data_IF_446844501616
#
_entry.id   IF_446844501616
#
_cell.length_a   1.000
_cell.length_b   1.000
_cell.length_c   1.000
_cell.angle_alpha   90.00
_cell.angle_beta   90.00
_cell.angle_gamma   90.00
#
_symmetry.space_group_name_H-M   'P 1'
#
loop_
_entity.id
_entity.type
_entity.pdbx_description
1 polymer ?
#
# COMPACT_ATOMS: atom_id res chain seq x y z
N UNK A 1 -2.44 -4.28 -29.31
CA UNK A 1 -0.97 -5.24 -28.87
C UNK A 1 -0.35 -4.17 -27.86
N UNK A 2 -0.79 -2.82 -28.07
CA UNK A 2 -0.60 -1.81 -27.24
C UNK A 2 -1.06 -1.59 -25.73
N UNK A 3 -1.87 -2.53 -25.42
CA UNK A 3 -2.96 -1.89 -24.43
C UNK A 3 -2.17 -3.20 -22.95
N UNK A 4 -1.87 -4.28 -23.08
CA UNK A 4 -1.33 -5.53 -22.42
C UNK A 4 0.27 -4.32 -21.80
N UNK A 5 1.15 -4.30 -22.50
CA UNK A 5 1.67 -3.62 -21.79
C UNK A 5 2.48 -2.79 -21.14
N UNK A 6 0.61 -2.15 -21.23
CA UNK A 6 0.77 -0.69 -20.03
C UNK A 6 0.11 -1.74 -18.51
N UNK A 7 -0.99 -2.52 -18.82
CA UNK A 7 -1.50 -3.66 -17.46
C UNK A 7 0.05 -4.05 -16.72
N UNK A 8 1.11 -4.68 -17.27
CA UNK A 8 2.26 -5.81 -17.17
C UNK A 8 3.16 -4.45 -16.09
N UNK A 9 3.31 -2.93 -16.92
CA UNK A 9 4.39 -1.86 -16.37
C UNK A 9 3.26 -1.88 -14.81
N UNK A 10 2.36 -1.65 -15.02
CA UNK A 10 1.14 -0.89 -13.65
C UNK A 10 1.20 -2.37 -12.67
N UNK A 11 1.09 -3.27 -13.38
CA UNK A 11 1.37 -4.54 -12.08
C UNK A 11 2.62 -4.05 -11.91
N UNK A 12 3.96 -4.55 -12.30
CA UNK A 12 5.28 -4.34 -11.80
C UNK A 12 5.41 -2.98 -10.45
N UNK A 13 4.73 -2.23 -11.38
CA UNK A 13 4.78 -0.46 -10.04
C UNK A 13 4.45 -1.11 -9.03
N UNK A 14 3.18 -1.55 -9.17
CA UNK A 14 2.34 -1.87 -8.04
C UNK A 14 2.80 -2.83 -6.85
N UNK A 15 3.21 -4.01 -7.69
CA UNK A 15 4.22 -5.35 -7.25
C UNK A 15 5.53 -4.73 -6.37
N UNK A 16 5.93 -3.99 -7.14
CA UNK A 16 7.47 -3.49 -6.43
C UNK A 16 7.07 -2.30 -4.88
N UNK A 17 6.25 -1.70 -5.36
CA UNK A 17 5.39 -0.75 -4.01
C UNK A 17 5.09 -1.14 -2.80
N UNK A 18 4.01 -2.54 -3.09
CA UNK A 18 3.54 -3.87 -2.28
C UNK A 18 4.62 -4.79 -1.22
N UNK A 19 5.82 -5.11 -2.56
CA UNK A 19 6.91 -5.55 -1.64
C UNK A 19 7.83 -4.77 -0.54
N UNK A 20 8.17 -3.66 -1.20
CA UNK A 20 9.15 -2.05 -0.39
C UNK A 20 8.09 -2.03 0.97
N UNK A 21 6.76 -1.89 0.73
CA UNK A 21 6.29 -1.82 1.84
C UNK A 21 6.19 -2.39 2.85
N UNK A 22 5.73 -4.00 2.33
CA UNK A 22 6.04 -4.93 3.46
C UNK A 22 7.67 -5.42 3.77
N UNK A 23 8.37 -5.28 3.17
CA UNK A 23 9.77 -5.48 3.43
C UNK A 23 10.19 -4.32 4.93
N UNK A 24 9.69 -2.66 4.17
CA UNK A 24 9.77 -1.65 5.72
C UNK A 24 9.20 -2.12 6.90
N UNK A 25 7.74 -2.35 6.88
CA UNK A 25 7.03 -3.04 7.82
C UNK A 25 7.41 -3.81 8.81
N UNK A 26 8.10 -5.22 7.94
CA UNK A 26 8.39 -6.43 8.52
C UNK A 26 10.10 -5.85 9.09
N UNK A 27 11.06 -4.82 8.73
CA UNK A 27 12.23 -4.22 8.71
C UNK A 27 12.11 -3.33 10.28
N UNK A 28 10.67 -3.12 10.49
CA UNK A 28 10.11 -2.18 11.83
C UNK A 28 9.31 -2.56 12.85
N UNK A 29 9.03 -3.66 12.47
CA UNK A 29 8.58 -4.63 13.34
C UNK A 29 7.68 -3.91 14.36
N UNK A 30 8.04 -3.70 15.86
CA UNK A 30 7.27 -3.20 16.48
C UNK A 30 6.76 -2.04 16.72
N UNK A 31 7.36 -1.10 15.98
CA UNK A 31 7.59 0.63 15.52
C UNK A 31 6.27 0.45 15.04
N UNK A 32 6.29 -0.60 13.69
CA UNK A 32 4.70 -0.52 12.59
C UNK A 32 3.35 -0.87 13.66
N UNK A 33 4.09 -1.90 14.37
CA UNK A 33 2.74 -2.54 14.98
C UNK A 33 2.19 -1.41 16.08
N UNK A 34 3.37 -0.97 16.70
CA UNK A 34 2.29 0.29 18.08
C UNK A 34 1.76 1.44 17.26
N UNK A 35 2.72 1.88 15.86
CA UNK A 35 1.98 2.65 14.88
C UNK A 35 0.81 2.47 14.59
N UNK A 36 0.75 1.09 14.29
CA UNK A 36 -0.74 0.59 13.61
C UNK A 36 -1.62 0.61 14.61
N UNK A 37 -1.45 0.47 15.99
CA UNK A 37 -2.41 0.34 17.03
C UNK A 37 -2.58 1.80 17.42
N UNK A 38 -1.78 2.87 17.57
CA UNK A 38 -2.28 4.30 17.63
C UNK A 38 -3.46 4.77 15.92
N UNK A 39 -3.39 3.99 14.99
CA UNK A 39 -4.30 3.49 14.15
C UNK A 39 -5.45 3.54 14.13
N UNK A 40 -5.66 2.54 15.39
CA UNK A 40 -6.84 2.08 15.44
C UNK A 40 -6.98 0.10 15.17
N UNK A 41 -6.19 -0.04 14.43
CA UNK A 41 -5.94 -1.09 14.41
C UNK A 41 -5.00 -2.39 15.08
N UNK A 42 -5.88 -3.49 15.07
CA UNK A 42 -5.46 -4.29 16.31
C UNK A 42 -4.42 -4.73 16.08
N UNK A 43 -3.63 -5.63 16.81
CA UNK A 43 -2.01 -5.54 16.77
C UNK A 43 -1.76 -7.10 16.17
N UNK A 44 -2.71 -8.05 16.35
CA UNK A 44 -2.67 -9.15 15.38
C UNK A 44 -2.35 -8.50 14.11
N UNK A 45 -3.81 -8.10 13.57
CA UNK A 45 -3.91 -7.90 11.88
C UNK A 45 -2.39 -6.70 11.66
N UNK A 46 -2.19 -5.76 12.57
CA UNK A 46 -1.02 -5.37 12.42
C UNK A 46 0.21 -5.81 12.19
N UNK A 47 0.32 -7.47 12.44
CA UNK A 47 1.16 -8.66 12.46
C UNK A 47 1.24 -8.96 11.01
N UNK A 48 0.11 -9.15 10.21
CA UNK A 48 -0.63 -9.88 9.04
C UNK A 48 -0.12 -9.08 7.70
N UNK A 49 -0.68 -7.84 7.86
CA UNK A 49 -0.73 -6.81 6.83
C UNK A 49 1.02 -6.52 6.35
N UNK A 50 2.17 -7.38 6.90
CA UNK A 50 3.35 -6.73 6.11
C UNK A 50 3.44 -8.12 5.19
N UNK A 51 2.96 -9.17 5.73
CA UNK A 51 2.99 -10.41 4.96
C UNK A 51 1.96 -10.70 4.20
N UNK A 52 0.53 -9.86 4.05
CA UNK A 52 -0.33 -9.83 2.97
C UNK A 52 0.48 -9.05 1.64
N UNK A 53 0.92 -7.53 2.14
CA UNK A 53 1.87 -7.28 1.40
C UNK A 53 2.44 -7.42 0.25
N UNK A 54 3.58 -8.41 1.09
CA UNK A 54 4.76 -9.13 0.19
C UNK A 54 3.69 -10.12 -0.27
N UNK A 55 2.90 -10.95 -0.04
CA UNK A 55 2.33 -12.34 -0.82
C UNK A 55 1.81 -11.76 -1.89
N UNK A 56 0.92 -10.68 -2.26
CA UNK A 56 0.33 -10.07 -3.35
C UNK A 56 1.17 -9.21 -3.56
N UNK A 57 2.27 -8.72 -3.47
CA UNK A 57 3.29 -8.34 -4.38
C UNK A 57 4.21 -9.21 -5.48
N UNK A 58 4.60 -9.96 -4.52
CA UNK A 58 5.41 -11.49 -5.52
C UNK A 58 4.58 -11.95 -6.45
N UNK A 59 3.12 -12.26 -5.71
CA UNK A 59 2.47 -13.15 -6.89
C UNK A 59 1.99 -12.39 -7.78
N UNK A 60 1.45 -10.58 -7.46
CA UNK A 60 1.26 -10.15 -9.18
C UNK A 60 2.57 -9.71 -9.67
N UNK A 61 4.24 -9.49 -9.38
CA UNK A 61 5.22 -9.55 -9.86
C UNK A 61 5.11 -10.46 -10.66
N UNK A 62 5.19 -12.03 -10.78
CA UNK A 62 5.05 -12.81 -12.28
C UNK A 62 3.34 -13.15 -12.50
N UNK A 63 2.81 -11.60 -12.73
CA UNK A 63 1.35 -11.96 -12.93
C UNK A 63 0.81 -12.74 -13.24
N UNK A 64 0.90 -14.07 -12.13
CA UNK A 64 -0.09 -14.78 -11.61
C UNK A 64 -1.45 -14.17 -11.39
N UNK A 65 -2.39 -14.15 -11.74
CA UNK A 65 -4.10 -14.34 -11.44
C UNK A 65 -3.90 -12.39 -11.03
N UNK A 66 -2.96 -11.85 -12.40
CA UNK A 66 -3.30 -10.90 -12.02
C UNK A 66 -3.61 -9.46 -12.06
N UNK A 67 -5.58 -10.07 -12.36
CA UNK A 67 -6.58 -9.44 -12.77
C UNK A 67 -6.93 -9.38 -11.11
N UNK A 68 -7.05 -10.19 -10.85
CA UNK A 68 -7.50 -10.43 -9.08
C UNK A 68 -6.61 -9.69 -8.04
N UNK A 69 -5.51 -10.32 -8.00
CA UNK A 69 -4.35 -9.41 -7.05
C UNK A 69 -4.45 -8.00 -7.41
N UNK A 70 -4.56 -7.48 -8.22
CA UNK A 70 -4.65 -6.22 -8.77
C UNK A 70 -5.80 -5.48 -7.75
N UNK A 71 -6.97 -6.08 -7.90
CA UNK A 71 -8.21 -5.51 -7.23
C UNK A 71 -8.10 -5.84 -5.47
N UNK A 72 -7.09 -7.10 -5.45
CA UNK A 72 -6.76 -6.75 -3.71
C UNK A 72 -5.76 -5.87 -3.49
N UNK A 73 -4.80 -5.66 -4.09
CA UNK A 73 -3.80 -4.51 -4.37
C UNK A 73 -4.88 -3.03 -4.44
N UNK A 74 -5.69 -2.64 -4.51
CA UNK A 74 -6.63 -1.62 -4.61
C UNK A 74 -7.28 -1.41 -3.68
N UNK A 75 -7.90 -2.17 -2.56
CA UNK A 75 -8.64 -2.86 -1.71
C UNK A 75 -7.28 -1.96 -0.75
N UNK A 76 -6.57 -2.77 -0.87
CA UNK A 76 -5.37 -2.63 0.65
C UNK A 76 -5.17 -1.17 0.57
N UNK A 77 -4.67 -0.80 -0.81
CA UNK A 77 -4.08 1.03 -0.54
C UNK A 77 -5.48 2.17 -0.33
N UNK A 78 -6.85 1.75 -0.76
CA UNK A 78 -7.82 2.30 -0.38
C UNK A 78 -7.70 2.02 1.01
N UNK A 79 -7.85 1.14 1.79
CA UNK A 79 -7.95 0.91 3.06
C UNK A 79 -6.74 1.75 4.10
N UNK A 80 -5.46 1.54 3.71
CA UNK A 80 -4.95 2.68 4.37
C UNK A 80 -4.87 4.18 3.73
N UNK A 81 -5.40 4.29 2.31
CA UNK A 81 -5.86 5.66 2.14
C UNK A 81 -7.14 6.26 3.52
N UNK A 82 -7.98 5.42 3.38
CA UNK A 82 -9.40 5.63 4.68
C UNK A 82 -8.68 6.04 5.72
N UNK A 83 -7.94 5.38 6.37
CA UNK A 83 -7.56 4.84 8.02
C UNK A 83 -6.77 6.41 7.60
N UNK A 84 -5.74 6.47 6.95
CA UNK A 84 -4.85 8.03 6.98
C UNK A 84 -6.07 9.37 6.87
N UNK A 85 -6.77 9.27 5.98
CA UNK A 85 -7.84 10.30 5.70
C UNK A 85 -8.55 10.84 7.17
N UNK A 86 -9.28 9.41 7.80
CA UNK A 86 -9.79 9.56 8.98
C UNK A 86 -9.46 10.07 9.88
N UNK A 87 -7.51 9.60 9.81
CA UNK A 87 -6.95 10.25 11.20
C UNK A 87 -6.35 11.81 10.95
N UNK A 88 -5.95 12.39 9.64
CA UNK A 88 -5.62 13.32 9.29
C UNK A 88 -7.07 14.62 9.81
N UNK A 89 -8.37 13.97 9.18
CA UNK A 89 -9.92 14.82 9.23
C UNK A 89 -9.89 14.85 11.01
N UNK A 90 -9.29 14.22 11.97
CA UNK A 90 -9.33 14.29 13.58
C UNK A 90 -8.05 15.32 13.97
N UNK A 91 -7.00 15.89 12.70
CA UNK A 91 -6.61 16.42 13.27
C UNK A 91 -5.17 15.92 13.36
N UNK A 92 -4.85 14.51 13.68
CA UNK A 92 -3.91 13.92 14.26
C UNK A 92 -3.18 13.56 12.61
N UNK A 93 -2.09 14.40 12.98
CA UNK A 93 -0.71 13.60 11.78
C UNK A 93 0.47 13.34 12.07
N UNK A 94 0.08 11.69 12.01
CA UNK A 94 0.33 10.29 12.30
C UNK A 94 2.12 10.78 11.35
N UNK A 95 2.79 10.15 11.35
CA UNK A 95 4.38 9.77 10.81
C UNK A 95 3.32 8.70 9.68
N UNK A 96 3.86 8.83 8.38
CA UNK A 96 3.35 8.23 7.45
C UNK A 96 4.03 6.60 7.89
N UNK A 97 3.02 5.92 8.59
CA UNK A 97 3.26 4.95 8.50
C UNK A 97 2.75 3.52 7.30
N UNK A 98 2.33 3.78 6.36
CA UNK A 98 1.79 3.33 4.77
C UNK A 98 3.10 2.79 4.07
N UNK A 99 4.26 3.73 4.37
CA UNK A 99 5.52 3.46 3.44
C UNK A 99 6.53 3.22 4.23
N UNK A 100 6.64 3.18 5.79
CA UNK A 100 7.78 2.76 6.66
C UNK A 100 9.07 3.82 6.92
N UNK A 101 8.78 4.84 7.52
CA UNK A 101 9.94 5.68 7.72
C UNK A 101 10.39 6.79 6.87
N UNK A 102 10.16 6.19 5.73
CA UNK A 102 10.87 7.04 4.13
C UNK A 102 10.08 8.30 4.00
N UNK A 103 9.06 8.76 5.16
CA UNK A 103 8.85 9.93 5.01
C UNK A 103 8.86 10.51 6.38
N UNK A 104 9.26 10.80 6.68
CA UNK A 104 9.78 11.98 8.39
C UNK A 104 8.88 13.52 7.66
N UNK A 105 8.72 13.84 6.44
CA UNK A 105 7.81 15.14 6.82
C UNK A 105 6.38 14.98 6.79
N UNK A 106 6.30 15.93 7.45
CA UNK A 106 4.76 16.16 7.85
C UNK A 106 3.84 16.00 6.52
N UNK A 107 2.32 15.02 6.35
CA UNK A 107 1.56 14.72 5.62
C UNK A 107 1.29 15.92 4.90
N UNK A 108 2.20 16.12 3.92
CA UNK A 108 1.39 16.90 2.99
C UNK A 108 0.48 16.90 1.40
N UNK A 109 0.36 17.34 0.93
CA UNK A 109 -0.40 17.15 -0.14
C UNK A 109 -0.35 15.51 -1.24
N UNK A 110 1.72 15.75 -1.31
CA UNK A 110 1.85 15.08 -2.08
C UNK A 110 1.70 13.84 -1.94
N UNK A 111 1.53 13.08 -0.57
CA UNK A 111 0.96 11.90 0.12
C UNK A 111 -0.52 11.93 -0.65
N UNK A 112 -1.32 12.72 -0.36
CA UNK A 112 -2.28 11.75 -1.54
C UNK A 112 -2.39 11.86 -2.89
N UNK A 113 -1.67 12.72 -3.68
CA UNK A 113 -1.09 12.35 -4.66
C UNK A 113 -0.91 10.86 -5.03
N UNK A 114 0.24 11.12 -4.23
CA UNK A 114 0.79 9.27 -4.37
C UNK A 114 0.05 8.16 -4.10
N UNK A 115 -1.14 8.23 -3.39
CA UNK A 115 -1.88 7.13 -3.20
C UNK A 115 -2.91 7.06 -4.52
N UNK A 116 -3.58 8.37 -4.61
CA UNK A 116 -4.44 8.25 -6.19
C UNK A 116 -3.60 7.76 -6.96
N UNK A 117 -2.45 7.72 -7.42
CA UNK A 117 -1.38 7.86 -8.48
C UNK A 117 -1.23 5.93 -8.22
N UNK A 118 -0.95 5.72 -6.87
CA UNK A 118 -1.22 3.67 -7.00
C UNK A 118 -2.30 3.75 -7.08
N UNK A 119 -3.62 3.67 -6.26
CA UNK A 119 -4.86 3.57 -6.57
C UNK A 119 -5.02 3.04 -8.46
N UNK A 120 -4.71 4.56 -8.84
CA UNK A 120 -4.99 4.30 -10.64
C UNK A 120 -3.65 3.40 -10.87
N UNK A 121 -2.94 3.26 -10.72
CA UNK A 121 -1.69 2.21 -11.27
C UNK A 121 -2.64 1.01 -11.48
N UNK A 122 -3.05 0.49 -9.90
CA UNK A 122 -3.43 -0.83 -9.85
C UNK A 122 -5.02 -1.41 -10.18
N UNK A 123 -5.91 0.12 -10.71
CA UNK A 123 -6.86 -0.15 -11.06
C UNK A 123 -6.31 -0.52 -12.90
N UNK A 124 -5.46 0.07 -13.44
CA UNK A 124 -4.66 0.24 -14.64
C UNK A 124 -4.19 -1.50 -14.87
N UNK A 125 -3.88 -2.13 -13.80
CA UNK A 125 -3.44 -3.25 -13.86
C UNK A 125 -4.52 -4.37 -13.64
N UNK A 126 -5.68 -4.02 -13.10
CA UNK A 126 -6.78 -4.87 -12.83
C UNK A 126 -7.24 -4.58 -13.92
N UNK A 127 -7.44 -3.61 -15.12
CA UNK A 127 -8.57 -3.53 -16.52
C UNK A 127 -7.61 -3.85 -17.35
N UNK A 128 -6.57 -3.85 -17.89
CA UNK A 128 -5.38 -3.71 -19.05
C UNK A 128 -5.09 -5.31 -19.42
#
# INVERSE_FOLDING_TARGET
MSSSWWGIAAAVFVAAVLLLAGVTKLALGEQWRSQATGLGVPRAIAGFVPIIEIAVGAVLLVQWQRHLLAWVAVALFATFSALLALRLAHGQRPPCACFGSFSTRPIGVGHIVRNVVLIAAAVLAATL
#
